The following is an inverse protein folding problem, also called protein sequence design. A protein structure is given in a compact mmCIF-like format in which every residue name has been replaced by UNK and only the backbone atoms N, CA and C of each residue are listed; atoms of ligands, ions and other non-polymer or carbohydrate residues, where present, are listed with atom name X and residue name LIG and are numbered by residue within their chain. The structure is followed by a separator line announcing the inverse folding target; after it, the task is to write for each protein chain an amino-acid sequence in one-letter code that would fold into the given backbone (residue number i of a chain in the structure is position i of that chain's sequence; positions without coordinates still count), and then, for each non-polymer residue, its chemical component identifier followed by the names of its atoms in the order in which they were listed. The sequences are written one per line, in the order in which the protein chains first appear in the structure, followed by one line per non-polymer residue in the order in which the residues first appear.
data_IF_632284142314
#
_entry.id   IF_632284142314
#
_cell.length_a   1.000
_cell.length_b   1.000
_cell.length_c   1.000
_cell.angle_alpha   90.00
_cell.angle_beta   90.00
_cell.angle_gamma   90.00
#
_symmetry.space_group_name_H-M   'P 1'
#
loop_
_entity.id
_entity.type
_entity.pdbx_description
1 polymer ?
#
# COMPACT_ATOMS: atom_id res chain seq x y z
N UNK A 1 8.24 -6.56 -8.98
CA UNK A 1 8.77 -5.23 -9.93
C UNK A 1 10.48 -4.98 -9.74
N UNK A 2 11.04 -5.45 -8.24
CA UNK A 2 12.60 -5.42 -8.57
C UNK A 2 13.20 -6.36 -8.95
N UNK A 3 12.68 -7.58 -9.62
CA UNK A 3 13.44 -8.50 -10.71
C UNK A 3 13.81 -7.50 -11.96
N UNK A 4 14.18 -8.68 -13.10
CA UNK A 4 14.44 -8.40 -14.60
C UNK A 4 12.97 -7.59 -15.05
N UNK A 5 11.75 -8.91 -14.76
CA UNK A 5 10.06 -8.29 -14.95
C UNK A 5 9.53 -6.91 -14.92
N UNK A 6 10.00 -6.13 -13.75
CA UNK A 6 9.99 -4.11 -13.46
C UNK A 6 11.24 -3.78 -14.09
N UNK A 7 12.76 -4.08 -13.64
CA UNK A 7 13.80 -3.58 -13.72
C UNK A 7 14.65 -3.26 -15.03
N UNK A 8 14.14 -4.07 -16.07
CA UNK A 8 14.09 -4.23 -17.42
C UNK A 8 13.54 -2.87 -18.21
N UNK A 9 12.16 -3.09 -18.48
CA UNK A 9 11.48 -2.42 -19.05
C UNK A 9 11.40 -0.63 -18.65
N UNK A 10 11.73 -0.77 -16.78
CA UNK A 10 11.76 0.72 -16.00
C UNK A 10 13.20 1.37 -16.48
N UNK A 11 14.31 0.60 -16.59
CA UNK A 11 15.32 0.66 -17.31
C UNK A 11 15.76 1.34 -18.22
N UNK A 12 15.01 0.78 -19.57
CA UNK A 12 14.58 1.49 -21.12
C UNK A 12 14.02 2.44 -20.97
N UNK A 13 13.00 2.72 -20.22
CA UNK A 13 12.24 3.90 -20.43
C UNK A 13 12.77 5.08 -19.33
N UNK A 14 13.50 5.02 -18.05
CA UNK A 14 13.86 6.12 -16.96
C UNK A 14 15.83 5.74 -16.66
N UNK A 15 16.44 4.80 -17.34
CA UNK A 15 17.81 4.42 -18.16
C UNK A 15 17.96 3.54 -15.80
N UNK A 16 19.22 2.79 -16.51
CA UNK A 16 19.39 1.93 -15.07
C UNK A 16 19.81 2.47 -13.88
N UNK A 17 20.32 4.26 -13.39
CA UNK A 17 20.61 4.58 -12.54
C UNK A 17 18.98 5.35 -11.57
N UNK A 18 18.44 5.48 -12.39
CA UNK A 18 17.11 5.96 -11.80
C UNK A 18 16.63 4.55 -11.08
N UNK A 19 16.67 2.99 -11.90
CA UNK A 19 16.42 2.22 -10.99
C UNK A 19 17.32 1.71 -9.82
N UNK A 20 18.48 2.05 -10.37
CA UNK A 20 19.79 1.56 -9.09
C UNK A 20 19.36 2.53 -8.16
N UNK A 21 18.94 3.88 -7.72
CA UNK A 21 18.13 4.21 -6.82
C UNK A 21 16.72 3.95 -6.32
N UNK A 22 15.54 3.36 -7.34
CA UNK A 22 14.66 2.65 -6.56
C UNK A 22 15.24 1.28 -5.92
N UNK A 23 15.84 0.21 -6.61
CA UNK A 23 16.17 -0.71 -5.89
C UNK A 23 16.89 -0.44 -4.18
N UNK A 24 17.66 0.86 -4.40
CA UNK A 24 18.58 1.21 -3.06
C UNK A 24 17.28 1.80 -2.14
N UNK A 25 16.18 2.13 -2.58
CA UNK A 25 15.18 2.74 -1.41
C UNK A 25 14.55 1.32 -1.39
N UNK A 26 14.31 0.27 -2.15
CA UNK A 26 13.64 -1.17 -1.50
C UNK A 26 14.66 -1.74 -0.54
N UNK A 27 15.66 -1.88 -0.93
CA UNK A 27 16.90 -2.55 0.32
C UNK A 27 16.33 -1.87 1.21
N UNK A 28 16.70 -0.53 1.61
CA UNK A 28 16.58 0.39 3.48
C UNK A 28 15.62 -0.11 3.67
N UNK A 29 14.09 -0.38 2.83
CA UNK A 29 13.21 -0.64 3.99
C UNK A 29 13.62 -2.32 4.33
N UNK A 30 13.73 -2.82 3.70
CA UNK A 30 14.24 -4.46 3.56
C UNK A 30 15.10 -4.26 5.05
N UNK A 31 16.15 -3.57 4.67
CA UNK A 31 17.12 -3.62 6.03
C UNK A 31 16.17 -3.34 7.29
N UNK A 32 15.54 -2.06 7.14
CA UNK A 32 14.50 -1.44 8.37
C UNK A 32 13.90 -2.82 9.05
N UNK A 33 13.72 -3.20 7.96
CA UNK A 33 12.23 -4.32 8.03
C UNK A 33 13.07 -5.89 9.35
N UNK A 34 13.85 -5.98 8.53
CA UNK A 34 15.19 -7.20 9.30
C UNK A 34 15.31 -6.59 10.66
N UNK A 35 15.92 -5.62 10.58
CA UNK A 35 16.88 -5.16 12.15
C UNK A 35 16.34 -4.31 12.91
N UNK A 36 15.49 -3.31 13.07
CA UNK A 36 14.56 -2.94 13.59
C UNK A 36 13.41 -3.66 14.51
N UNK A 37 13.62 -2.91 16.09
CA UNK A 37 12.65 -3.55 17.07
C UNK A 37 11.21 -3.87 17.04
N UNK A 38 10.33 -4.73 17.10
CA UNK A 38 8.68 -4.29 16.55
C UNK A 38 8.39 -3.15 16.69
N UNK A 39 8.08 -2.44 17.58
CA UNK A 39 7.39 -1.52 18.25
C UNK A 39 8.23 0.02 17.63
N UNK A 40 9.09 -0.43 16.87
CA UNK A 40 9.51 1.11 15.85
C UNK A 40 9.72 0.37 14.34
N UNK A 41 9.06 -0.94 13.87
CA UNK A 41 9.80 -1.61 12.34
C UNK A 41 8.33 -1.15 11.65
N UNK A 42 8.61 -0.55 10.88
CA UNK A 42 6.76 0.63 10.19
C UNK A 42 5.95 -1.18 9.55
N UNK A 43 6.54 -2.08 8.54
CA UNK A 43 5.79 -2.76 7.81
C UNK A 43 5.19 -3.85 8.85
N UNK A 44 6.27 -4.33 10.30
CA UNK A 44 5.51 -4.39 11.45
C UNK A 44 4.15 -4.03 11.78
N UNK A 45 4.37 -2.89 12.35
CA UNK A 45 2.92 -2.24 13.13
C UNK A 45 2.39 -2.00 11.89
N UNK A 46 2.43 -2.04 10.71
CA UNK A 46 1.03 -1.33 9.73
C UNK A 46 0.35 -3.18 9.31
N UNK A 47 1.41 -4.32 9.41
CA UNK A 47 0.60 -5.29 9.58
C UNK A 47 -0.12 -6.00 10.58
N UNK A 48 0.27 -5.54 11.72
CA UNK A 48 -0.16 -5.32 13.06
C UNK A 48 -1.80 -4.57 12.61
N UNK A 49 -1.93 -3.40 12.47
CA UNK A 49 -2.95 -2.58 12.53
C UNK A 49 -4.26 -2.92 11.15
N UNK A 50 -3.23 -3.60 10.04
CA UNK A 50 -4.55 -4.22 9.02
C UNK A 50 -5.06 -5.70 9.90
N UNK A 51 -4.47 -6.50 10.74
CA UNK A 51 -5.06 -7.47 11.19
C UNK A 51 -5.75 -6.97 12.72
N UNK A 52 -5.50 -5.69 13.09
CA UNK A 52 -6.05 -5.88 14.10
C UNK A 52 -7.68 -5.01 13.65
N UNK A 53 -7.45 -4.63 12.50
CA UNK A 53 -8.94 -4.27 11.90
C UNK A 53 -9.26 -4.87 11.64
N UNK A 54 -9.17 -6.05 10.79
CA UNK A 54 -9.73 -7.00 10.07
C UNK A 54 -10.36 -7.65 11.06
N UNK A 55 -9.47 -8.37 11.70
CA UNK A 55 -9.87 -9.27 12.83
C UNK A 55 -10.50 -9.20 14.00
N UNK A 56 -10.04 -8.06 14.65
CA UNK A 56 -10.63 -7.56 15.82
C UNK A 56 -12.17 -6.55 15.86
N UNK A 57 -11.95 -5.35 14.65
CA UNK A 57 -12.87 -4.56 14.63
C UNK A 57 -13.75 -4.93 13.29
N UNK A 58 -13.80 -6.05 13.21
CA UNK A 58 -14.65 -6.94 11.63
C UNK A 58 -14.69 -5.76 10.71
N UNK A 59 -13.54 -4.48 10.09
CA UNK A 59 -13.69 -3.68 9.04
C UNK A 59 -12.86 -4.62 8.10
N UNK A 60 -14.02 -5.46 6.97
CA UNK A 60 -12.97 -6.36 6.04
C UNK A 60 -12.55 -5.75 4.89
N UNK A 61 -12.74 -4.52 4.89
CA UNK A 61 -12.17 -3.75 3.25
C UNK A 61 -11.00 -2.09 4.08
N UNK A 62 -10.21 -2.36 3.04
CA UNK A 62 -9.06 -1.29 3.63
C UNK A 62 -8.83 0.01 2.03
N UNK A 63 -9.20 1.04 2.44
CA UNK A 63 -8.95 2.22 1.58
C UNK A 63 -7.39 2.75 1.13
N UNK A 64 -7.16 2.50 -0.04
CA UNK A 64 -5.59 3.12 -0.32
C UNK A 64 -5.15 4.25 -0.74
N UNK A 65 -5.58 5.43 -0.39
CA UNK A 65 -5.93 6.81 -0.45
C UNK A 65 -4.53 7.98 -1.00
N UNK A 66 -3.66 7.19 -1.94
CA UNK A 66 -2.61 8.38 -2.39
C UNK A 66 -2.94 9.71 -2.87
N UNK A 67 -2.82 11.17 -2.03
CA UNK A 67 -2.52 12.29 -2.23
C UNK A 67 -1.28 12.85 -3.73
N UNK A 68 -1.32 12.01 -4.27
CA UNK A 68 -0.16 12.21 -5.76
C UNK A 68 -0.68 11.62 -6.92
N UNK A 69 -1.24 12.18 -8.07
CA UNK A 69 -1.58 11.48 -9.27
C UNK A 69 -0.65 10.59 -9.79
N UNK A 70 0.57 10.77 -9.50
CA UNK A 70 1.77 9.89 -9.89
C UNK A 70 1.28 8.54 -9.43
N UNK A 71 0.87 8.32 -8.58
CA UNK A 71 0.47 7.03 -7.76
C UNK A 71 -0.08 6.17 -7.57
N UNK A 72 -1.56 6.89 -9.10
CA UNK A 72 -2.96 6.17 -9.40
C UNK A 72 -2.51 4.91 -9.98
N UNK A 73 -1.82 4.40 -9.82
CA UNK A 73 -1.64 2.65 -10.00
C UNK A 73 -1.04 1.80 -8.83
N UNK A 74 -1.03 2.71 -7.73
CA UNK A 74 -0.45 2.04 -6.62
C UNK A 74 -1.50 1.28 -5.64
N UNK A 75 -2.75 1.74 -5.59
CA UNK A 75 -3.78 0.63 -5.11
C UNK A 75 -3.83 -0.63 -5.70
N UNK A 76 -4.25 -0.35 -7.37
CA UNK A 76 -4.21 -1.67 -8.11
C UNK A 76 -3.10 -3.16 -8.23
N UNK A 77 -1.68 -1.91 -7.95
CA UNK A 77 -0.84 -3.38 -7.21
C UNK A 77 -0.85 -3.49 -6.10
N UNK A 78 -1.07 -3.18 -4.97
CA UNK A 78 -1.36 -2.94 -3.86
C UNK A 78 -2.60 -4.37 -3.92
N UNK A 79 -3.35 -3.97 -4.08
CA UNK A 79 -4.20 -5.25 -4.59
C UNK A 79 -4.22 -7.03 -4.32
N UNK A 80 -3.43 -6.82 -6.01
CA UNK A 80 -2.73 -8.02 -5.97
C UNK A 80 -1.80 -8.56 -5.02
N UNK A 81 -0.88 -7.41 -4.75
CA UNK A 81 0.76 -8.18 -3.68
C UNK A 81 -0.60 -8.29 -2.51
N UNK A 82 -1.57 -7.85 -1.69
CA UNK A 82 -1.96 -8.17 -0.21
C UNK A 82 -3.14 -9.38 -0.84
N UNK A 83 -4.23 -8.77 -1.72
CA UNK A 83 -5.32 -9.82 -1.29
C UNK A 83 -4.88 -11.59 -2.28
N UNK A 84 -3.89 -11.69 -2.88
CA UNK A 84 -4.21 -12.51 -3.62
C UNK A 84 -3.06 -13.02 -2.87
N UNK A 85 -2.12 -12.86 -1.95
CA UNK A 85 -1.29 -13.38 -0.98
C UNK A 85 -1.80 -13.66 0.23
N UNK A 86 -2.88 -13.00 1.08
CA UNK A 86 -3.75 -13.21 2.04
C UNK A 86 -4.95 -13.23 2.14
N UNK A 87 -6.01 -13.45 1.06
CA UNK A 87 -6.55 -13.69 0.57
C UNK A 87 -7.08 -15.72 0.67
N UNK A 88 -6.97 -16.20 1.87
CA UNK A 88 -6.69 -17.81 1.88
C UNK A 88 -7.71 -18.29 3.11
N UNK A 89 -8.38 -19.37 2.39
CA UNK A 89 -9.05 -20.25 3.63
C UNK A 89 -8.63 -21.57 4.17
N UNK A 90 -7.03 -21.72 4.07
CA UNK A 90 -6.49 -22.74 4.52
C UNK A 90 -4.99 -21.98 5.12
N UNK A 91 -4.39 -22.99 6.53
CA UNK A 91 -3.54 -22.72 7.25
C UNK A 91 -2.25 -23.08 6.57
N UNK A 92 -0.91 -22.75 6.88
CA UNK A 92 0.58 -23.58 6.06
C UNK A 92 0.22 -25.04 6.57
N UNK A 93 -0.52 -25.06 7.61
CA UNK A 93 0.01 -26.97 7.85
C UNK A 93 -1.63 -27.89 6.88
N UNK A 94 -2.25 -26.80 5.78
CA UNK A 94 -3.28 -27.94 5.23
C UNK A 94 -4.53 -27.29 5.74
N UNK A 95 -4.87 -27.00 6.94
CA UNK A 95 -6.37 -26.42 8.34
C UNK A 95 -6.76 -25.79 7.88
N UNK A 96 -8.52 -25.90 7.55
CA UNK A 96 -9.34 -25.19 6.75
C UNK A 96 -9.19 -23.63 7.94
N UNK A 97 -9.58 -22.47 7.94
CA UNK A 97 -9.77 -21.54 8.70
C UNK A 97 -10.51 -21.13 9.58
N UNK A 98 -11.31 -21.06 10.45
CA UNK A 98 -12.55 -20.47 10.96
C UNK A 98 -13.01 -19.30 10.94
N UNK A 99 -12.26 -18.39 10.31
CA UNK A 99 -11.97 -17.07 10.28
C UNK A 99 -11.52 -16.28 9.05
N UNK A 100 -12.35 -15.36 8.94
CA UNK A 100 -11.93 -14.75 7.37
C UNK A 100 -10.85 -14.28 7.21
N UNK A 101 -9.80 -14.26 6.11
CA UNK A 101 -8.31 -13.81 6.02
C UNK A 101 -8.53 -12.42 5.06
N UNK A 102 -6.94 -11.84 5.40
CA UNK A 102 -6.79 -10.39 4.30
C UNK A 102 -7.88 -9.38 4.19
N UNK A 103 -7.73 -8.28 4.05
CA UNK A 103 -8.87 -7.18 3.52
C UNK A 103 -8.89 -6.99 2.15
N UNK A 104 -10.35 -6.69 1.73
CA UNK A 104 -10.54 -6.01 0.20
C UNK A 104 -9.38 -4.91 0.29
N UNK A 105 -8.51 -4.85 -0.49
CA UNK A 105 -8.19 -3.40 -0.60
C UNK A 105 -8.89 -2.78 -1.63
N UNK A 106 -8.88 -1.26 -1.54
CA UNK A 106 -9.32 -0.44 -2.85
C UNK A 106 -9.01 1.38 -2.80
N UNK A 107 -9.26 1.70 -3.62
CA UNK A 107 -8.18 3.13 -3.43
C UNK A 107 -8.33 4.00 -4.63
N UNK A 108 -8.52 4.97 -4.25
CA UNK A 108 -8.17 6.20 -5.70
C UNK A 108 -7.01 7.28 -5.33
N UNK A 109 -6.42 8.01 -6.20
CA UNK A 109 -5.76 9.47 -5.35
C UNK A 109 -6.18 10.11 -4.96
N UNK A 110 -6.00 10.94 -4.04
CA UNK A 110 -6.74 11.90 -3.58
C UNK A 110 -6.30 13.43 -4.37
N UNK A 111 -7.44 14.07 -4.31
CA UNK A 111 -9.23 14.52 -4.46
C UNK A 111 -10.02 13.75 -4.58
N UNK A 112 -9.41 12.74 -5.99
CA UNK A 112 -10.26 12.10 -6.91
C UNK A 112 -11.38 11.39 -5.98
N UNK A 113 -10.77 10.24 -4.94
CA UNK A 113 -11.85 9.53 -4.41
C UNK A 113 -12.27 10.24 -3.10
N UNK A 114 -12.52 11.54 -2.91
CA UNK A 114 -13.23 12.32 -1.96
C UNK A 114 -14.21 12.77 -2.55
N UNK A 115 -14.70 12.55 -4.23
CA UNK A 115 -15.99 13.41 -4.71
C UNK A 115 -16.29 11.64 -5.64
N UNK A 116 -16.10 10.47 -5.04
CA UNK A 116 -16.42 9.46 -5.16
C UNK A 116 -16.72 8.22 -4.51
N UNK A 117 -16.16 7.68 -3.32
CA UNK A 117 -16.63 7.52 -2.35
C UNK A 117 -16.92 7.76 -0.37
N UNK A 118 -15.89 8.21 -0.61
CA UNK A 118 -15.69 9.05 0.86
C UNK A 118 -16.82 9.64 1.75
N UNK A 119 -18.33 9.62 0.90
CA UNK A 119 -19.29 9.96 1.70
C UNK A 119 -19.84 8.26 2.61
N UNK A 120 -19.11 7.31 1.38
CA UNK A 120 -19.99 6.15 1.83
C UNK A 120 -19.21 5.71 3.33
N UNK A 121 -17.41 6.37 3.54
CA UNK A 121 -16.28 6.33 4.26
C UNK A 121 -16.56 6.70 5.78
N UNK A 122 -17.37 8.30 5.41
CA UNK A 122 -18.01 9.14 6.62
C UNK A 122 -18.65 8.84 7.15
N UNK A 123 -20.26 8.78 6.09
CA UNK A 123 -21.26 8.16 7.40
C UNK A 123 -21.98 6.88 7.10
N UNK A 124 -21.46 5.73 6.14
CA UNK A 124 -21.62 4.45 5.63
C UNK A 124 -20.82 3.65 6.77
N UNK A 125 -20.18 3.11 6.31
CA UNK A 125 -19.48 1.99 6.97
C UNK A 125 -17.63 2.19 7.31
N UNK A 126 -17.60 1.66 8.18
CA UNK A 126 -15.88 2.02 8.67
C UNK A 126 -15.47 1.34 7.51
N UNK A 127 -13.85 2.27 6.92
CA UNK A 127 -13.39 1.67 6.59
C UNK A 127 -11.96 2.25 6.62
N UNK A 128 -11.16 0.88 7.24
CA UNK A 128 -9.80 1.51 7.83
C UNK A 128 -9.01 2.58 6.28
N UNK A 129 -8.09 4.07 6.62
CA UNK A 129 -7.69 4.61 5.58
C UNK A 129 -6.28 4.78 5.77
N UNK A 130 -5.57 4.34 4.55
CA UNK A 130 -3.91 4.86 4.50
C UNK A 130 -3.67 5.72 3.64
N UNK A 131 -3.73 7.02 4.18
CA UNK A 131 -3.38 8.08 3.59
C UNK A 131 -1.68 8.24 3.13
N UNK A 132 -1.39 8.30 1.96
CA UNK A 132 0.28 8.54 1.62
C UNK A 132 0.16 10.07 0.80
N UNK A 133 0.91 11.33 1.36
CA UNK A 133 1.43 12.39 1.00
C UNK A 133 3.08 12.34 0.83
N UNK A 134 3.04 13.54 -0.37
CA UNK A 134 4.57 13.99 -0.84
C UNK A 134 4.67 15.40 -0.47
N UNK A 135 5.66 15.33 0.46
CA UNK A 135 5.57 17.09 0.40
C UNK A 135 6.25 17.88 0.00
N UNK A 136 6.75 17.13 -1.59
CA UNK A 136 7.24 18.29 -3.05
C UNK A 136 6.78 17.66 -3.90
N UNK A 137 5.45 18.84 -4.81
CA UNK A 137 5.19 18.11 -5.99
C UNK A 137 6.39 17.75 -6.74
N UNK A 138 5.68 17.23 -7.80
CA UNK A 138 7.21 16.92 -9.29
C UNK A 138 7.01 17.74 -9.90
N UNK A 139 5.91 18.63 -9.83
CA UNK A 139 5.45 20.06 -10.74
C UNK A 139 5.31 20.94 -9.82
N UNK A 140 6.24 21.62 -8.85
CA UNK A 140 5.60 23.03 -8.05
C UNK A 140 6.04 23.80 -8.95
N UNK A 141 5.05 24.14 -8.72
CA UNK A 141 4.72 26.09 -9.31
C UNK A 141 5.28 26.98 -8.38
N UNK A 142 6.18 27.91 -8.67
CA UNK A 142 6.57 29.12 -7.90
C UNK A 142 5.66 30.33 -8.46
N UNK A 143 4.14 30.44 -7.37
CA UNK A 143 3.58 31.33 -7.44
C UNK A 143 4.24 32.48 -7.53
N UNK A 144 4.93 33.68 -8.10
CA UNK A 144 5.65 34.38 -8.05
C UNK A 144 3.55 35.79 -7.30
N UNK A 145 4.48 35.81 -5.64
CA UNK A 145 3.36 36.43 -5.26
C UNK A 145 4.51 37.74 -4.87
#
# INVERSE_FOLDING_TARGET
VCSAVGALPLSLQYGFENIANFLEGAWSIDKHFRSASFESNLPVLLGLFSVWNVSFLDCPAMAILPYCQALQKLAPHIQQVSMESNGKGVSIDGIPLDFETGEIDFGEPGTNGQHSFYQLIHQGRVVPCDFIGIIKSQQSVFLRG
#
